data_IF_156450034039
#
_entry.id   IF_156450034039
#
_cell.length_a   1.000
_cell.length_b   1.000
_cell.length_c   1.000
_cell.angle_alpha   90.00
_cell.angle_beta   90.00
_cell.angle_gamma   90.00
#
_symmetry.space_group_name_H-M   'P 1'
#
loop_
_entity.id
_entity.type
_entity.pdbx_description
1 polymer ?
#
# COMPACT_ATOMS: atom_id res chain seq x y z
N UNK A 1 9.19 14.99 3.54
CA UNK A 1 8.83 13.78 4.78
C UNK A 1 7.53 12.85 3.46
N UNK A 2 6.42 13.46 2.66
CA UNK A 2 6.26 12.38 2.50
C UNK A 2 6.18 11.47 1.34
N UNK A 3 7.30 12.08 0.44
CA UNK A 3 8.43 11.29 -0.51
C UNK A 3 8.73 9.90 -0.14
N UNK A 4 9.31 9.87 1.28
CA UNK A 4 9.48 8.44 1.84
C UNK A 4 8.98 7.57 2.41
N UNK A 5 7.61 8.20 2.38
CA UNK A 5 6.09 7.87 3.02
C UNK A 5 5.50 6.57 1.93
N UNK A 6 5.48 7.83 0.79
CA UNK A 6 5.35 6.99 -0.80
C UNK A 6 6.67 5.86 -0.87
N UNK A 7 7.35 6.12 -0.76
CA UNK A 7 8.43 5.39 -0.98
C UNK A 7 8.83 4.04 -0.21
N UNK A 8 8.07 4.13 0.96
CA UNK A 8 7.99 2.93 1.83
C UNK A 8 6.79 2.11 1.39
N UNK A 9 5.61 2.30 0.83
CA UNK A 9 4.26 2.20 0.43
C UNK A 9 4.71 1.43 -0.85
N UNK A 10 5.29 2.17 -1.84
CA UNK A 10 5.70 1.17 -3.29
C UNK A 10 6.56 0.17 -2.76
N UNK A 11 7.71 0.38 -1.90
CA UNK A 11 8.43 -1.17 -1.83
C UNK A 11 7.85 -1.57 -1.56
N UNK A 12 7.16 -1.65 -0.34
CA UNK A 12 6.15 -2.82 0.53
C UNK A 12 4.95 -3.85 -0.66
N UNK A 13 4.36 -2.68 -1.67
CA UNK A 13 3.77 -3.05 -2.38
C UNK A 13 3.92 -3.87 -3.85
N UNK A 14 4.91 -3.08 -4.06
CA UNK A 14 6.14 -3.72 -5.37
C UNK A 14 6.70 -5.14 -5.03
N UNK A 15 7.05 -5.35 -3.49
CA UNK A 15 7.58 -6.40 -3.39
C UNK A 15 6.39 -7.98 -3.26
N UNK A 16 5.26 -7.28 -3.04
CA UNK A 16 4.48 -8.46 -3.42
C UNK A 16 4.31 -9.06 -4.57
N UNK A 17 4.15 -10.61 -3.94
CA UNK A 17 4.34 -11.93 -5.10
C UNK A 17 3.10 -12.44 -4.91
N UNK A 18 2.26 -12.24 -6.22
CA UNK A 18 0.80 -13.01 -6.91
C UNK A 18 -0.40 -12.17 -5.73
N UNK A 19 -1.11 -13.06 -5.61
CA UNK A 19 -2.57 -11.99 -4.80
C UNK A 19 -2.65 -11.91 -3.49
N UNK A 20 -2.76 -10.82 -2.85
CA UNK A 20 -2.47 -10.34 -1.43
C UNK A 20 -3.86 -9.71 -1.01
N UNK A 21 -4.69 -9.55 0.30
CA UNK A 21 -5.59 -8.56 0.75
C UNK A 21 -5.22 -7.34 1.05
N UNK A 22 -5.59 -6.33 0.76
CA UNK A 22 -5.64 -4.95 0.84
C UNK A 22 -5.10 -4.82 2.74
N UNK A 23 -5.66 -5.47 3.33
CA UNK A 23 -6.04 -5.40 4.84
C UNK A 23 -4.49 -5.58 5.13
N UNK A 24 -4.07 -6.78 4.89
CA UNK A 24 -2.64 -6.96 5.21
C UNK A 24 -1.43 -6.50 4.52
N UNK A 25 -1.28 -5.55 3.67
CA UNK A 25 -0.92 -4.89 2.98
C UNK A 25 -1.06 -3.34 3.93
N UNK A 26 -1.98 -2.77 4.20
CA UNK A 26 -2.20 -1.72 5.53
C UNK A 26 -1.46 -2.52 6.54
N UNK A 27 -1.57 -3.26 7.36
CA UNK A 27 -1.11 -3.79 8.26
C UNK A 27 0.88 -3.97 8.29
N UNK A 28 1.36 -4.13 6.56
CA UNK A 28 2.63 -4.39 6.17
C UNK A 28 3.38 -2.86 6.42
N UNK A 29 2.53 -1.66 5.61
CA UNK A 29 3.07 -0.58 5.06
C UNK A 29 3.18 0.02 6.89
N UNK A 30 2.11 -0.11 7.82
CA UNK A 30 2.03 0.35 9.35
C UNK A 30 3.08 0.18 9.68
N UNK A 31 3.35 -1.26 9.94
CA UNK A 31 4.52 -1.92 10.11
C UNK A 31 6.01 -1.24 10.04
N UNK A 32 6.07 -0.96 8.49
CA UNK A 32 7.40 -0.48 8.02
C UNK A 32 7.14 1.19 8.18
N UNK A 33 6.71 1.46 8.05
CA UNK A 33 6.15 3.06 8.73
C UNK A 33 6.54 3.09 9.99
N UNK A 34 6.33 2.89 11.06
CA UNK A 34 6.66 2.73 12.16
C UNK A 34 8.38 2.45 12.28
N UNK A 35 8.62 1.79 11.57
CA UNK A 35 10.12 0.97 11.68
C UNK A 35 10.95 1.94 11.37
N UNK A 36 10.57 2.76 10.42
CA UNK A 36 11.51 4.13 10.11
C UNK A 36 10.92 5.67 10.59
N UNK A 37 9.89 5.48 12.26
CA UNK A 37 9.94 6.81 13.22
C UNK A 37 8.71 7.51 12.28
N UNK A 38 8.02 7.05 11.80
CA UNK A 38 6.92 7.54 10.98
C UNK A 38 5.59 7.13 11.82
N UNK A 39 5.19 7.85 12.96
CA UNK A 39 4.38 7.76 14.05
C UNK A 39 2.76 8.30 13.98
N UNK A 40 3.07 9.62 12.82
CA UNK A 40 1.38 9.64 12.58
C UNK A 40 0.44 9.07 11.73
N UNK A 41 -0.24 8.17 12.51
CA UNK A 41 -1.02 7.53 12.37
C UNK A 41 -2.35 8.27 11.31
N UNK A 42 -2.65 9.12 11.84
CA UNK A 42 -3.31 9.91 10.96
C UNK A 42 -3.06 10.34 9.62
N UNK A 43 -1.99 10.97 9.43
CA UNK A 43 -1.25 10.88 7.86
C UNK A 43 -0.56 10.40 7.18
N UNK A 44 -0.24 9.04 7.71
CA UNK A 44 -0.21 7.64 7.04
C UNK A 44 -0.98 7.31 6.60
N UNK A 45 -2.18 6.66 7.39
CA UNK A 45 -3.12 6.13 6.77
C UNK A 45 -3.95 7.19 5.46
N UNK A 46 -4.03 8.59 6.00
CA UNK A 46 -4.66 9.39 4.28
C UNK A 46 -3.69 9.03 3.44
N UNK A 47 -2.04 9.58 3.17
CA UNK A 47 -1.18 9.10 2.52
C UNK A 47 -1.16 7.65 1.38
N UNK A 48 -1.43 6.68 2.75
CA UNK A 48 -1.55 5.15 1.87
C UNK A 48 -2.77 4.63 1.53
N UNK A 49 -3.70 5.41 1.75
CA UNK A 49 -5.13 5.41 1.05
C UNK A 49 -5.09 6.21 -0.20
N UNK A 50 -4.43 7.09 -0.29
CA UNK A 50 -4.49 7.97 -1.51
C UNK A 50 -3.50 7.27 -2.57
N UNK A 51 -2.25 6.80 -2.11
CA UNK A 51 -1.64 5.93 -2.93
C UNK A 51 -2.25 4.72 -3.82
N UNK A 52 -2.60 4.34 -2.84
CA UNK A 52 -3.69 2.88 -3.47
C UNK A 52 -4.85 3.29 -4.22
N UNK A 53 -5.33 4.11 -3.89
CA UNK A 53 -6.39 4.37 -4.75
C UNK A 53 -5.78 5.26 -6.25
N UNK A 54 -4.75 5.74 -6.36
CA UNK A 54 -3.98 5.88 -7.63
C UNK A 54 -3.53 4.62 -8.02
N UNK A 55 -3.18 3.78 -7.42
CA UNK A 55 -2.65 2.96 -8.35
C UNK A 55 -3.70 2.08 -8.87
N UNK A 56 -5.45 2.40 -8.13
CA UNK A 56 -6.10 1.36 -8.95
C UNK A 56 -6.42 2.00 -10.20
N UNK A 57 -6.50 3.48 -9.62
CA UNK A 57 -7.23 4.55 -11.09
C UNK A 57 -6.16 4.48 -11.96
N UNK A 58 -4.61 4.18 -11.49
CA UNK A 58 -3.73 3.73 -12.89
C UNK A 58 -3.71 2.04 -13.49
N UNK A 59 -4.60 1.55 -13.06
CA UNK A 59 -4.35 0.07 -13.36
C UNK A 59 -3.36 -0.20 -13.15
N UNK A 60 -3.14 0.02 -12.12
CA UNK A 60 -1.69 -0.59 -11.45
C UNK A 60 -2.18 -2.03 -10.13
N UNK A 61 -2.71 -1.76 -9.50
CA UNK A 61 -3.47 -2.47 -9.00
C UNK A 61 -4.75 -3.20 -9.00
N UNK A 62 -5.12 -4.09 -9.23
CA UNK A 62 -6.64 -4.74 -9.90
C UNK A 62 -6.80 -5.76 -8.46
N UNK A 63 -8.53 -5.63 -8.65
CA UNK A 63 -9.45 -7.23 -7.53
C UNK A 63 -9.20 -8.21 -8.10
N UNK A 64 -9.22 -9.12 -8.04
CA UNK A 64 -10.11 -10.66 -8.29
C UNK A 64 -11.10 -9.93 -8.12
N UNK A 65 -12.37 -10.61 -8.97
CA UNK A 65 -13.66 -10.22 -9.03
C UNK A 65 -14.79 -10.63 -8.29
N UNK A 66 -13.84 -11.93 -7.77
CA UNK A 66 -14.97 -12.53 -6.54
C UNK A 66 -14.37 -12.66 -5.00
N UNK A 67 -13.47 -12.06 -4.52
CA UNK A 67 -12.43 -12.08 -3.96
C UNK A 67 -12.04 -10.86 -3.62
N UNK A 68 -11.51 -10.41 -2.32
CA UNK A 68 -11.10 -9.14 -1.20
C UNK A 68 -9.63 -9.22 -1.48
N UNK A 69 -9.17 -10.25 -2.80
CA UNK A 69 -7.56 -10.52 -3.49
C UNK A 69 -7.37 -9.26 -4.34
N UNK A 70 -6.17 -8.95 -4.33
CA UNK A 70 -5.82 -8.02 -5.20
C UNK A 70 -4.25 -8.34 -5.94
N UNK A 71 -3.94 -7.76 -7.11
CA UNK A 71 -2.75 -7.78 -7.64
C UNK A 71 -1.93 -6.76 -8.35
N UNK A 72 -0.83 -7.09 -7.78
CA UNK A 72 0.20 -5.59 -8.63
C UNK A 72 0.87 -5.99 -9.71
N UNK A 73 0.19 -5.29 -10.78
CA UNK A 73 1.19 -5.10 -12.12
C UNK A 73 2.23 -4.42 -12.16
N UNK A 74 3.37 -4.68 -12.22
CA UNK A 74 4.47 -3.49 -12.67
C UNK A 74 4.46 -2.76 -13.73
#
# INVERSE_FOLDING_TARGET
MEKKIRMIIRNTITSKKGSFRIEQIRKEIVSSLKENNFNDEVKNEKITSEYLNNLINDKKLFRYSNENEYFYIH
#
